data_IF_695174881671
#
_entry.id   IF_695174881671
#
_cell.length_a   1.000
_cell.length_b   1.000
_cell.length_c   1.000
_cell.angle_alpha   90.00
_cell.angle_beta   90.00
_cell.angle_gamma   90.00
#
_symmetry.space_group_name_H-M   'P 1'
#
loop_
_entity.id
_entity.type
_entity.pdbx_description
1 polymer ?
#
# COMPACT_ATOMS: atom_id res chain seq x y z
N UNK A 1 10.26 -41.51 -21.55
CA UNK A 1 10.10 -40.05 -20.26
C UNK A 1 9.25 -38.90 -21.23
N UNK A 2 8.29 -38.48 -20.60
CA UNK A 2 7.35 -37.72 -21.32
C UNK A 2 8.80 -36.17 -20.91
N UNK A 3 9.21 -35.74 -22.07
CA UNK A 3 10.27 -34.54 -22.34
C UNK A 3 11.26 -34.26 -21.40
N UNK A 4 12.23 -35.41 -21.30
CA UNK A 4 13.28 -34.79 -20.59
C UNK A 4 13.28 -34.88 -19.46
N UNK A 5 12.50 -34.86 -18.68
CA UNK A 5 12.58 -35.10 -17.31
C UNK A 5 12.23 -36.64 -16.54
N UNK A 6 12.75 -37.23 -15.32
CA UNK A 6 12.97 -38.32 -14.91
C UNK A 6 11.94 -38.34 -14.16
N UNK A 7 11.24 -39.46 -13.66
CA UNK A 7 10.21 -39.51 -12.42
C UNK A 7 10.29 -39.26 -11.42
N UNK A 8 11.75 -39.64 -11.34
CA UNK A 8 12.60 -39.34 -9.27
C UNK A 8 12.43 -38.23 -9.13
N UNK A 9 13.04 -37.40 -10.07
CA UNK A 9 12.97 -35.68 -10.44
C UNK A 9 11.74 -35.20 -9.69
N UNK A 10 10.50 -35.18 -10.45
CA UNK A 10 8.82 -35.01 -10.18
C UNK A 10 8.73 -35.45 -9.13
N UNK A 11 8.85 -37.09 -8.77
CA UNK A 11 8.77 -37.05 -7.00
C UNK A 11 9.11 -36.22 -6.54
N UNK A 12 10.45 -36.43 -6.67
CA UNK A 12 11.26 -35.48 -5.35
C UNK A 12 10.82 -34.12 -5.25
N UNK A 13 10.55 -33.16 -6.86
CA UNK A 13 10.11 -32.24 -6.33
C UNK A 13 8.68 -31.82 -5.82
N UNK A 14 7.69 -33.04 -6.17
CA UNK A 14 6.42 -32.88 -5.46
C UNK A 14 6.54 -33.30 -3.81
N UNK A 15 7.60 -33.67 -3.26
CA UNK A 15 7.58 -34.33 -1.96
C UNK A 15 8.23 -33.34 -1.47
N UNK A 16 8.98 -31.83 -1.93
CA UNK A 16 9.54 -31.08 -1.61
C UNK A 16 8.25 -29.89 -1.93
N UNK A 17 7.63 -29.55 -2.27
CA UNK A 17 6.38 -28.93 -2.37
C UNK A 17 5.10 -28.96 -1.31
N UNK A 18 5.32 -30.07 -1.12
CA UNK A 18 4.10 -31.06 -0.15
C UNK A 18 4.85 -30.64 1.30
N UNK A 19 6.11 -30.82 1.52
CA UNK A 19 6.97 -30.41 2.88
C UNK A 19 6.55 -29.03 2.88
N UNK A 20 6.48 -27.96 1.95
CA UNK A 20 6.63 -26.60 2.06
C UNK A 20 5.06 -26.23 2.26
N UNK A 21 4.15 -26.83 1.93
CA UNK A 21 2.81 -26.70 2.00
C UNK A 21 2.27 -27.09 3.24
N UNK A 22 2.92 -28.08 3.97
CA UNK A 22 2.83 -28.43 5.46
C UNK A 22 3.43 -27.56 6.43
N UNK A 23 4.31 -27.12 5.70
CA UNK A 23 5.20 -25.73 6.88
C UNK A 23 3.99 -24.49 6.86
N UNK A 24 3.69 -24.44 5.90
CA UNK A 24 2.49 -23.39 6.12
C UNK A 24 2.18 -22.48 7.48
N UNK A 25 1.41 -23.62 8.22
CA UNK A 25 0.56 -23.58 9.04
C UNK A 25 1.79 -22.73 10.10
N UNK A 26 2.63 -24.07 10.46
CA UNK A 26 3.92 -23.48 11.32
C UNK A 26 4.68 -22.77 11.30
N UNK A 27 5.23 -21.92 10.00
CA UNK A 27 5.85 -20.84 9.71
C UNK A 27 4.82 -19.63 9.82
N UNK A 28 3.34 -19.74 9.71
CA UNK A 28 2.71 -18.43 9.82
C UNK A 28 2.44 -18.44 11.12
N UNK A 29 2.09 -19.58 11.79
CA UNK A 29 2.42 -19.32 13.55
C UNK A 29 3.21 -18.63 13.98
N UNK A 30 4.87 -19.37 13.69
CA UNK A 30 6.09 -18.67 13.81
C UNK A 30 6.23 -17.17 13.63
N UNK A 31 5.70 -16.62 12.67
CA UNK A 31 5.98 -15.41 12.19
C UNK A 31 5.10 -14.47 12.93
N UNK A 32 3.54 -15.20 12.77
CA UNK A 32 2.56 -14.08 14.03
C UNK A 32 2.97 -13.88 15.32
N UNK A 33 3.59 -15.00 16.00
CA UNK A 33 4.01 -14.79 17.67
C UNK A 33 5.14 -14.23 17.63
N UNK A 34 6.34 -13.97 16.25
CA UNK A 34 7.42 -13.39 16.71
C UNK A 34 6.95 -12.02 16.45
N UNK A 35 5.83 -11.36 15.55
CA UNK A 35 5.42 -10.51 15.51
C UNK A 35 4.52 -10.00 17.08
N UNK A 36 3.69 -10.55 17.36
CA UNK A 36 3.01 -10.25 18.34
C UNK A 36 4.24 -10.46 19.77
N UNK A 37 4.97 -10.47 19.78
CA UNK A 37 6.04 -10.58 21.02
C UNK A 37 6.81 -9.25 20.57
N UNK A 38 6.94 -8.67 19.63
CA UNK A 38 7.76 -7.68 19.30
C UNK A 38 6.20 -6.22 19.54
N UNK A 39 5.29 -6.33 19.45
CA UNK A 39 3.99 -5.95 19.35
C UNK A 39 3.69 -5.39 20.79
N UNK A 40 3.24 -6.26 21.52
CA UNK A 40 3.06 -6.91 22.70
C UNK A 40 3.54 -5.93 23.88
N UNK A 41 5.02 -5.03 23.45
CA UNK A 41 5.38 -4.28 24.29
C UNK A 41 4.81 -2.66 24.00
N UNK A 42 4.15 -2.54 23.04
CA UNK A 42 3.61 -1.60 22.54
C UNK A 42 1.68 -1.44 22.62
N UNK A 43 0.92 -0.52 23.64
CA UNK A 43 -0.47 -0.28 23.79
C UNK A 43 -1.21 0.02 22.29
N UNK A 44 -0.77 -0.39 21.16
CA UNK A 44 -1.02 0.29 20.09
C UNK A 44 -2.38 -0.53 19.47
N UNK A 45 -3.68 0.18 19.29
CA UNK A 45 -4.68 -1.24 18.20
C UNK A 45 -3.86 -1.28 16.81
N UNK A 46 -3.13 -0.31 16.04
CA UNK A 46 -1.80 -0.60 15.11
C UNK A 46 -1.37 -1.94 14.88
N UNK A 47 -0.68 -2.35 15.91
CA UNK A 47 -0.23 -3.40 16.09
C UNK A 47 -0.60 -4.55 16.11
N UNK A 48 -2.06 -4.55 17.00
CA UNK A 48 -2.83 -6.29 16.69
C UNK A 48 -3.17 -6.07 15.06
N UNK A 49 -3.89 -5.20 14.33
CA UNK A 49 -4.11 -4.68 13.07
C UNK A 49 -3.24 -5.60 12.35
N UNK A 50 -1.92 -4.32 12.69
CA UNK A 50 -0.54 -4.99 11.59
C UNK A 50 -0.52 -6.87 11.71
N UNK A 51 -0.24 -7.18 12.56
CA UNK A 51 0.51 -8.72 13.08
C UNK A 51 -1.09 -9.55 12.26
N UNK A 52 -2.75 -9.46 12.33
CA UNK A 52 -3.47 -9.81 11.76
C UNK A 52 -3.62 -9.80 10.37
N UNK A 53 -2.89 -8.79 9.76
CA UNK A 53 -3.13 -8.70 8.20
C UNK A 53 -2.26 -9.22 7.78
N UNK A 54 -1.16 -9.52 8.62
CA UNK A 54 0.42 -10.09 7.84
C UNK A 54 0.10 -11.87 8.06
N UNK A 55 -0.57 -12.53 8.49
CA UNK A 55 -0.72 -13.64 8.42
C UNK A 55 -1.60 -14.43 7.32
N UNK A 56 -2.15 -13.52 6.44
CA UNK A 56 -2.42 -14.43 5.19
C UNK A 56 -1.01 -14.48 4.11
N UNK A 57 -0.07 -13.18 3.55
CA UNK A 57 1.21 -13.21 3.28
C UNK A 57 2.13 -14.24 4.07
N UNK A 58 2.24 -14.18 4.96
CA UNK A 58 3.07 -15.28 6.23
C UNK A 58 2.64 -16.72 6.12
N UNK A 59 1.30 -17.24 5.15
CA UNK A 59 0.87 -18.66 5.05
C UNK A 59 1.38 -18.52 3.41
N UNK A 60 1.19 -17.92 2.46
CA UNK A 60 1.49 -17.97 0.94
C UNK A 60 3.41 -18.04 0.71
N UNK A 61 3.82 -17.41 2.13
CA UNK A 61 5.23 -17.34 1.41
C UNK A 61 6.07 -18.92 1.34
N UNK A 62 5.58 -20.03 2.60
CA UNK A 62 6.34 -21.27 1.94
C UNK A 62 5.88 -21.58 0.94
N UNK A 63 4.51 -21.50 0.43
CA UNK A 63 3.98 -22.21 -0.60
C UNK A 63 4.87 -21.55 -1.94
N UNK A 64 5.25 -20.14 -1.84
CA UNK A 64 5.74 -19.64 -3.04
C UNK A 64 7.17 -20.16 -2.79
N UNK A 65 7.87 -20.34 -1.65
CA UNK A 65 9.13 -20.61 -1.86
C UNK A 65 9.49 -22.31 -2.06
N UNK A 66 8.48 -23.15 -1.30
CA UNK A 66 8.27 -24.35 -2.17
C UNK A 66 8.08 -24.56 -3.59
N UNK A 67 6.98 -23.90 -4.17
CA UNK A 67 7.32 -23.99 -5.86
C UNK A 67 8.57 -23.73 -6.12
N UNK A 68 9.50 -22.33 -6.04
CA UNK A 68 10.56 -22.10 -6.22
C UNK A 68 11.66 -22.75 -6.46
N UNK A 69 11.44 -23.93 -4.75
CA UNK A 69 12.64 -25.06 -4.55
C UNK A 69 12.30 -26.20 -4.98
N UNK A 70 11.15 -25.85 -5.29
CA UNK A 70 10.41 -27.76 -6.10
C UNK A 70 10.91 -27.93 -7.57
N UNK A 71 10.45 -26.40 -8.63
CA UNK A 71 10.53 -25.95 -9.77
C UNK A 71 12.35 -26.26 -9.77
N UNK A 72 13.00 -25.64 -9.32
CA UNK A 72 14.73 -25.64 -9.52
C UNK A 72 15.64 -26.84 -9.13
N UNK A 73 14.91 -28.03 -9.04
CA UNK A 73 14.98 -29.34 -8.66
C UNK A 73 15.14 -29.74 -9.92
N UNK A 74 13.82 -29.52 -10.90
CA UNK A 74 13.21 -30.52 -12.19
C UNK A 74 14.67 -29.60 -13.29
N UNK A 75 15.31 -30.81 -13.86
CA UNK A 75 16.05 -30.67 -15.23
C UNK A 75 15.02 -30.58 -16.48
N UNK A 76 14.45 -29.54 -16.80
CA UNK A 76 13.48 -29.22 -17.63
C UNK A 76 14.06 -28.66 -18.97
N UNK A 77 13.49 -28.98 -20.31
CA UNK A 77 13.81 -28.53 -21.35
C UNK A 77 13.54 -27.12 -21.40
N UNK A 78 13.83 -25.90 -22.16
CA UNK A 78 14.08 -24.71 -22.43
C UNK A 78 12.55 -23.98 -22.05
N UNK A 79 11.97 -24.02 -23.05
CA UNK A 79 10.25 -23.57 -22.90
C UNK A 79 9.23 -24.28 -21.81
N UNK A 80 9.93 -24.96 -20.92
CA UNK A 80 9.29 -25.57 -19.86
C UNK A 80 9.85 -24.29 -18.93
N UNK A 81 11.29 -24.83 -18.97
CA UNK A 81 12.27 -24.01 -17.72
C UNK A 81 11.62 -22.23 -17.84
N UNK A 82 11.38 -21.46 -18.69
CA UNK A 82 11.58 -20.38 -19.11
C UNK A 82 9.54 -20.39 -18.09
N UNK A 83 8.79 -21.22 -18.80
CA UNK A 83 7.17 -21.26 -18.19
C UNK A 83 7.09 -21.26 -16.80
N UNK A 84 8.36 -22.09 -16.06
CA UNK A 84 8.23 -22.37 -14.81
C UNK A 84 8.97 -21.20 -14.31
N UNK A 85 9.78 -20.42 -14.74
CA UNK A 85 10.07 -19.36 -14.42
C UNK A 85 9.39 -18.03 -13.69
N UNK A 86 8.76 -18.09 -15.06
CA UNK A 86 7.92 -17.06 -15.06
C UNK A 86 6.95 -17.42 -14.41
N UNK A 87 6.42 -18.34 -14.16
CA UNK A 87 5.14 -18.60 -12.85
C UNK A 87 5.66 -17.86 -11.60
N UNK A 88 7.35 -18.80 -11.11
CA UNK A 88 7.95 -18.47 -10.20
C UNK A 88 7.80 -16.76 -9.87
N UNK A 89 8.40 -15.92 -11.22
CA UNK A 89 8.36 -14.84 -10.64
C UNK A 89 7.12 -13.94 -10.69
N UNK A 90 5.78 -14.61 -11.18
CA UNK A 90 4.51 -13.85 -11.40
C UNK A 90 4.32 -14.43 -9.22
N UNK A 91 4.31 -15.27 -8.75
CA UNK A 91 4.12 -16.14 -7.35
C UNK A 91 4.89 -15.07 -6.25
N UNK A 92 6.00 -14.54 -6.79
CA UNK A 92 6.71 -13.82 -6.02
C UNK A 92 6.18 -12.07 -6.05
N UNK A 93 5.68 -11.94 -7.25
CA UNK A 93 5.66 -10.44 -7.47
C UNK A 93 4.36 -10.42 -6.92
N UNK A 94 2.93 -11.19 -7.15
CA UNK A 94 2.06 -11.15 -6.23
C UNK A 94 1.88 -11.71 -4.73
N UNK A 95 3.09 -12.40 -4.21
CA UNK A 95 3.36 -12.25 -2.36
C UNK A 95 3.80 -11.12 -2.12
N UNK A 96 4.66 -10.16 -2.73
CA UNK A 96 5.21 -8.96 -2.57
C UNK A 96 4.09 -7.69 -2.77
N UNK A 97 3.04 -7.83 -3.75
CA UNK A 97 1.87 -6.29 -3.92
C UNK A 97 0.64 -7.08 -3.14
N UNK A 98 0.57 -8.14 -2.68
CA UNK A 98 -0.49 -8.59 -1.64
C UNK A 98 -0.70 -8.05 -0.01
N UNK A 99 1.21 -7.85 -0.43
CA UNK A 99 1.75 -7.89 1.41
C UNK A 99 1.59 -6.29 1.55
N UNK A 100 2.09 -5.54 0.49
CA UNK A 100 1.58 -4.32 0.83
C UNK A 100 0.55 -3.63 0.79
N UNK A 101 -0.60 -4.54 -0.33
CA UNK A 101 -2.07 -3.88 -0.26
C UNK A 101 -2.49 -4.55 1.34
N UNK A 102 -2.32 -5.53 2.21
CA UNK A 102 -2.05 -6.07 3.41
C UNK A 102 -1.94 -5.07 4.44
N UNK A 103 -0.57 -4.61 4.36
CA UNK A 103 -0.11 -3.25 4.99
C UNK A 103 -1.10 -2.13 5.36
N UNK A 104 -1.47 -1.52 4.18
CA UNK A 104 -2.77 -0.28 4.23
C UNK A 104 -3.79 -0.49 5.08
N UNK A 105 -4.41 -1.59 5.37
CA UNK A 105 -5.09 -1.61 6.72
C UNK A 105 -5.35 -1.31 7.60
N UNK A 106 -3.82 -1.70 8.52
CA UNK A 106 -3.09 -1.15 9.90
C UNK A 106 -2.72 0.70 9.72
N UNK A 107 -2.31 0.61 8.60
CA UNK A 107 -1.83 2.45 8.40
C UNK A 107 -2.81 3.04 8.29
N UNK A 108 -4.59 2.57 7.80
CA UNK A 108 -5.27 3.56 8.07
C UNK A 108 -5.80 3.57 9.83
N UNK A 109 -5.42 2.73 10.77
CA UNK A 109 -5.77 2.99 12.13
C UNK A 109 -4.92 4.04 12.90
N UNK A 110 -3.84 4.25 12.29
CA UNK A 110 -2.79 5.36 12.65
C UNK A 110 -3.29 6.56 12.06
N UNK A 111 -3.53 6.69 11.00
CA UNK A 111 -3.81 7.64 10.55
C UNK A 111 -4.78 8.86 11.00
N UNK A 112 -6.11 7.84 11.26
CA UNK A 112 -7.62 7.55 12.06
C UNK A 112 -7.33 8.21 13.68
N UNK A 113 -6.37 7.35 14.08
CA UNK A 113 -5.81 7.82 15.43
C UNK A 113 -4.88 9.50 15.73
N UNK A 114 -4.42 9.64 14.66
CA UNK A 114 -3.90 11.62 14.94
C UNK A 114 -4.71 12.71 13.78
N UNK A 115 -5.82 11.67 13.69
CA UNK A 115 -6.82 12.58 12.76
C UNK A 115 -8.15 13.21 13.33
N UNK A 116 -8.07 14.15 14.15
CA UNK A 116 -8.57 15.36 14.48
C UNK A 116 -9.06 15.83 12.96
N UNK A 117 -8.52 16.28 12.08
CA UNK A 117 -8.49 16.91 11.10
C UNK A 117 -9.26 16.40 9.88
N UNK A 118 -9.18 15.06 9.73
CA UNK A 118 -9.76 14.61 8.44
C UNK A 118 -10.87 13.53 8.92
N UNK A 119 -12.12 13.99 8.05
CA UNK A 119 -13.49 13.09 8.10
C UNK A 119 -12.99 11.13 8.39
N UNK A 120 -13.68 10.24 9.06
CA UNK A 120 -13.27 9.05 8.64
C UNK A 120 -13.57 8.51 7.62
N UNK A 121 -14.77 9.20 6.52
CA UNK A 121 -15.27 8.87 5.50
C UNK A 121 -13.87 8.91 4.11
N UNK A 122 -13.63 10.14 4.31
CA UNK A 122 -12.10 10.64 3.38
C UNK A 122 -11.07 10.11 3.93
N UNK A 123 -10.84 9.40 4.99
CA UNK A 123 -9.39 8.61 5.09
C UNK A 123 -10.12 7.17 4.02
N UNK A 124 -11.26 6.31 4.83
CA UNK A 124 -11.71 5.29 4.16
C UNK A 124 -11.80 5.07 2.27
N UNK A 125 -12.14 6.80 2.31
CA UNK A 125 -11.72 6.85 0.79
C UNK A 125 -10.30 6.80 0.01
N UNK A 126 -9.40 7.65 0.71
CA UNK A 126 -7.92 7.22 0.33
C UNK A 126 -7.53 6.01 0.55
N UNK A 127 -7.95 5.31 1.56
CA UNK A 127 -7.46 3.75 1.59
C UNK A 127 -7.85 2.75 0.56
N UNK A 128 -8.80 3.30 0.15
CA UNK A 128 -9.59 2.35 -0.69
C UNK A 128 -8.79 2.55 -1.98
N UNK A 129 -8.62 4.45 -2.52
CA UNK A 129 -8.08 4.63 -4.04
C UNK A 129 -6.63 3.77 -3.17
N UNK A 130 -5.74 4.23 -2.36
CA UNK A 130 -4.26 3.40 -2.16
C UNK A 130 -4.56 1.81 -2.73
N UNK A 131 -5.28 1.34 -2.12
CA UNK A 131 -5.46 -0.70 -2.54
C UNK A 131 -5.78 -0.70 -3.89
N UNK A 132 -6.47 0.02 -4.40
CA UNK A 132 -6.86 0.03 -5.90
C UNK A 132 -5.58 0.09 -7.14
N UNK A 133 -5.11 0.89 -6.24
CA UNK A 133 -3.38 1.87 -7.16
C UNK A 133 -2.59 0.44 -7.34
N UNK A 134 -2.24 -0.10 -5.79
CA UNK A 134 -1.56 -1.20 -5.20
C UNK A 134 -2.14 -2.49 -6.09
N UNK A 135 -3.43 -2.70 -5.97
CA UNK A 135 -3.75 -4.21 -6.76
C UNK A 135 -3.61 -4.03 -8.09
N UNK A 136 -3.86 -2.53 -9.32
CA UNK A 136 -3.61 -2.07 -10.46
C UNK A 136 -1.85 -2.81 -10.82
N UNK A 137 -1.42 -1.87 -10.17
CA UNK A 137 -0.04 -1.96 -10.48
C UNK A 137 0.80 -3.91 -10.13
N UNK A 138 0.34 -4.27 -9.46
CA UNK A 138 0.82 -5.67 -9.13
C UNK A 138 -0.21 -6.76 -10.29
N UNK A 139 -1.42 -6.14 -10.62
CA UNK A 139 -1.62 -6.70 -11.79
C UNK A 139 -1.09 -6.77 -13.42
N UNK A 140 -0.75 -5.27 -13.69
CA UNK A 140 0.18 -4.72 -14.18
C UNK A 140 1.95 -5.45 -14.46
N UNK A 141 2.50 -5.84 -13.37
CA UNK A 141 3.46 -6.48 -12.96
C UNK A 141 3.70 -7.43 -13.69
N UNK A 142 2.31 -8.39 -13.34
CA UNK A 142 2.35 -10.06 -13.35
C UNK A 142 1.83 -9.77 -14.78
N UNK A 143 1.42 -9.48 -15.55
CA UNK A 143 1.25 -8.77 -17.00
C UNK A 143 2.21 -8.44 -17.71
N UNK A 144 3.09 -8.13 -17.34
CA UNK A 144 4.28 -7.49 -18.10
C UNK A 144 5.45 -9.33 -17.92
N UNK A 145 5.24 -9.67 -16.87
CA UNK A 145 5.98 -11.28 -16.74
C UNK A 145 5.99 -12.39 -18.10
N UNK A 146 4.58 -11.93 -18.68
CA UNK A 146 3.97 -12.79 -19.44
C UNK A 146 4.04 -12.00 -20.83
N UNK A 147 4.83 -11.04 -21.21
CA UNK A 147 4.87 -10.26 -22.18
C UNK A 147 3.96 -9.24 -22.72
N UNK A 148 3.11 -9.14 -21.77
CA UNK A 148 1.81 -8.03 -22.25
C UNK A 148 2.77 -6.70 -21.97
N UNK A 149 2.51 -5.54 -22.63
CA UNK A 149 3.22 -4.35 -23.02
C UNK A 149 2.30 -3.87 -21.94
N UNK A 150 2.63 -3.78 -20.60
CA UNK A 150 1.72 -2.67 -19.84
C UNK A 150 2.32 -1.06 -19.91
N UNK A 151 3.54 -0.85 -20.54
CA UNK A 151 3.59 0.49 -20.76
C UNK A 151 2.23 1.45 -21.43
N UNK A 152 1.97 1.64 -22.38
CA UNK A 152 0.00 2.29 -22.69
C UNK A 152 -0.50 2.08 -21.39
N UNK A 153 -0.69 0.91 -20.43
CA UNK A 153 -1.54 1.44 -19.40
C UNK A 153 -1.13 2.17 -18.45
N UNK A 154 0.30 2.33 -17.65
CA UNK A 154 0.63 3.24 -16.96
C UNK A 154 0.85 4.41 -17.64
N UNK A 155 1.18 4.95 -19.30
CA UNK A 155 0.94 6.10 -19.54
C UNK A 155 -0.11 7.06 -19.50
N UNK A 156 -1.28 5.60 -19.74
CA UNK A 156 -2.83 6.09 -19.16
C UNK A 156 -3.02 6.01 -18.14
N UNK A 157 -2.67 6.27 -17.18
CA UNK A 157 -2.70 6.36 -15.64
C UNK A 157 -1.58 7.69 -15.21
N UNK A 158 -1.12 7.57 -15.56
CA UNK A 158 0.54 8.69 -15.87
C UNK A 158 -1.09 10.24 -16.08
N UNK A 159 -0.89 10.14 -17.66
CA UNK A 159 -1.91 11.19 -18.14
C UNK A 159 -3.20 11.58 -17.32
N UNK A 160 -3.92 10.38 -17.03
CA UNK A 160 -4.83 10.84 -15.60
C UNK A 160 -4.68 11.23 -14.62
N UNK A 161 -3.84 10.64 -13.78
CA UNK A 161 -2.91 11.42 -12.60
C UNK A 161 -2.54 13.26 -12.83
N UNK A 162 -2.31 13.24 -14.20
CA UNK A 162 -2.53 14.74 -14.56
C UNK A 162 -3.28 15.69 -14.58
N UNK A 163 -4.72 14.88 -14.94
CA UNK A 163 -5.35 15.70 -15.45
C UNK A 163 -6.16 15.94 -13.83
N UNK A 164 -6.24 14.51 -12.78
CA UNK A 164 -6.60 14.78 -11.75
C UNK A 164 -5.83 15.76 -10.88
N UNK A 165 -4.87 15.55 -10.91
CA UNK A 165 -3.57 17.01 -10.65
C UNK A 165 -4.12 18.48 -10.86
N UNK A 166 -4.38 18.65 -12.17
CA UNK A 166 -4.96 20.03 -12.68
C UNK A 166 -6.12 20.34 -12.27
N UNK A 167 -6.77 19.49 -11.86
CA UNK A 167 -8.04 19.32 -11.29
C UNK A 167 -8.11 19.46 -9.84
N UNK A 168 -7.04 19.44 -9.09
CA UNK A 168 -6.80 19.21 -7.90
C UNK A 168 -6.07 20.75 -7.51
N UNK A 169 -5.60 21.78 -8.55
CA UNK A 169 -4.58 22.90 -8.09
C UNK A 169 -4.82 23.62 -6.94
N UNK A 170 -6.22 24.24 -7.28
CA UNK A 170 -6.35 25.23 -6.21
C UNK A 170 -6.58 24.71 -4.78
N UNK A 171 -6.88 23.15 -4.78
CA UNK A 171 -6.56 22.82 -3.31
C UNK A 171 -5.53 22.57 -2.76
N UNK A 172 -4.55 22.31 -3.48
CA UNK A 172 -2.93 22.03 -3.26
C UNK A 172 -2.40 23.38 -3.06
N UNK A 173 -2.54 24.49 -3.56
CA UNK A 173 -2.42 25.53 -2.89
C UNK A 173 -2.91 26.60 -2.21
N UNK A 174 -3.89 26.30 -1.63
CA UNK A 174 -4.74 26.89 -0.46
C UNK A 174 -3.96 25.57 0.79
N UNK A 175 -4.01 24.46 0.85
CA UNK A 175 -3.49 23.83 1.53
C UNK A 175 -1.84 24.28 2.15
N UNK A 176 -0.99 24.71 0.99
CA UNK A 176 0.42 24.76 1.30
C UNK A 176 0.40 26.51 1.78
N UNK A 177 -0.83 26.79 1.35
CA UNK A 177 -0.79 28.74 1.82
C UNK A 177 -1.29 28.35 3.24
N UNK A 178 -2.06 27.45 3.49
CA UNK A 178 -2.96 26.99 5.30
C UNK A 178 -1.14 26.56 6.27
N UNK A 179 -0.34 25.58 5.54
CA UNK A 179 0.90 25.11 6.15
C UNK A 179 1.85 26.16 6.30
N UNK A 180 1.90 26.99 5.27
CA UNK A 180 2.89 28.03 5.45
C UNK A 180 2.36 29.09 6.66
N UNK A 181 0.97 29.14 6.62
CA UNK A 181 0.70 30.40 7.48
C UNK A 181 1.10 29.46 8.94
N UNK A 182 0.88 28.31 9.24
CA UNK A 182 0.80 27.71 10.39
C UNK A 182 2.23 27.74 10.77
N UNK A 183 3.01 27.50 9.67
CA UNK A 183 4.51 27.38 10.24
C UNK A 183 5.22 28.50 10.81
N UNK A 184 5.26 29.46 9.78
CA UNK A 184 5.75 30.84 9.39
C UNK A 184 5.12 31.61 10.76
N UNK A 185 3.96 31.33 11.49
CA UNK A 185 3.09 31.78 12.43
C UNK A 185 3.40 33.35 11.77
N UNK A 186 2.71 34.21 10.55
CA UNK A 186 2.85 35.50 10.18
C UNK A 186 1.74 36.56 11.14
N UNK A 187 0.38 35.14 11.29
CA UNK A 187 -0.40 35.58 12.50
C UNK A 187 -1.13 34.32 13.22
N UNK A 188 -2.10 34.71 14.39
CA UNK A 188 -2.21 33.60 15.04
C UNK A 188 -3.91 33.85 15.36
N UNK A 189 -4.18 32.45 15.91
CA UNK A 189 -6.14 33.03 16.40
C UNK A 189 -6.26 34.07 17.65
N UNK A 190 -6.50 35.23 17.14
CA UNK A 190 -6.80 35.98 18.26
C UNK A 190 -6.10 37.79 17.39
N UNK A 191 -5.37 37.70 16.34
CA UNK A 191 -4.73 38.28 16.18
C UNK A 191 -5.53 39.20 15.33
N UNK A 192 -5.71 40.77 15.00
CA UNK A 192 -5.91 41.42 14.65
C UNK A 192 -5.60 41.12 13.11
N UNK A 193 -5.94 41.22 11.79
CA UNK A 193 -5.73 41.24 10.33
C UNK A 193 -6.34 42.31 9.61
N UNK A 194 -5.67 42.99 8.36
CA UNK A 194 -6.35 43.58 7.72
C UNK A 194 -5.37 43.10 5.94
N UNK A 195 -6.47 43.03 4.99
CA UNK A 195 -5.89 43.02 4.28
C UNK A 195 -7.10 43.66 2.95
N UNK A 196 -5.93 44.29 2.56
CA UNK A 196 -6.15 45.72 1.48
C UNK A 196 -7.34 44.36 0.25
N UNK A 197 -8.79 45.21 0.42
CA UNK A 197 -9.82 45.22 -0.19
C UNK A 197 -10.33 43.74 -0.46
N UNK A 198 -10.16 43.24 0.75
CA UNK A 198 -10.59 41.62 1.21
C UNK A 198 -11.07 41.59 2.12
N UNK A 199 -10.90 42.20 3.13
CA UNK A 199 -10.87 41.53 4.59
C UNK A 199 -10.34 42.45 5.90
N UNK A 200 -11.05 43.39 6.73
CA UNK A 200 -10.55 43.65 8.18
C UNK A 200 -11.03 43.05 9.09
N UNK A 201 -10.23 42.44 10.06
CA UNK A 201 -11.19 41.73 11.70
C UNK A 201 -10.06 41.06 12.54
N UNK A 202 -10.67 40.65 12.94
CA UNK A 202 -9.63 39.44 13.85
C UNK A 202 -9.75 37.88 13.90
N UNK A 203 -8.81 37.46 14.38
CA UNK A 203 -8.59 35.63 13.26
C UNK A 203 -9.57 34.93 14.29
N UNK A 204 -10.28 34.25 14.24
CA UNK A 204 -11.38 33.73 14.43
C UNK A 204 -10.29 31.83 14.64
N UNK A 205 -9.52 31.25 13.87
CA UNK A 205 -9.44 30.35 13.06
C UNK A 205 -8.99 30.21 12.18
N UNK A 206 -8.13 29.10 12.07
CA UNK A 206 -6.80 29.34 11.29
C UNK A 206 -7.09 27.77 10.50
N UNK A 207 -8.12 27.17 9.38
CA UNK A 207 -7.74 25.80 8.88
C UNK A 207 -6.87 25.46 7.89
N UNK A 208 -6.56 24.59 7.85
CA UNK A 208 -5.95 23.94 6.11
C UNK A 208 -6.26 24.22 5.19
N UNK A 209 -7.17 25.10 5.13
CA UNK A 209 -7.87 25.57 3.57
C UNK A 209 -7.93 27.24 3.85
N UNK A 210 -8.59 27.66 4.83
CA UNK A 210 -9.21 28.87 4.53
C UNK A 210 -9.22 29.79 6.16
N UNK A 211 -8.86 30.73 6.39
CA UNK A 211 -8.98 31.12 7.71
C UNK A 211 -10.20 32.30 8.21
N UNK A 212 -10.60 31.87 9.06
CA UNK A 212 -12.27 32.29 9.65
C UNK A 212 -11.49 33.66 10.61
N UNK A 213 -11.96 34.92 10.19
CA UNK A 213 -12.08 36.10 10.20
C UNK A 213 -13.02 37.08 10.79
N UNK A 214 -13.39 36.95 12.21
CA UNK A 214 -14.56 38.37 12.77
C UNK A 214 -14.64 39.62 12.12
N UNK A 215 -15.39 40.00 11.26
CA UNK A 215 -14.97 41.62 10.87
C UNK A 215 -16.49 42.10 11.88
N UNK A 216 -15.23 43.55 12.20
CA UNK A 216 -15.97 44.22 12.81
C UNK A 216 -17.46 44.69 12.68
N UNK A 217 -18.05 44.80 11.61
CA UNK A 217 -19.54 45.29 11.01
C UNK A 217 -20.31 44.08 11.12
N UNK A 218 -20.07 43.12 12.23
CA UNK A 218 -21.39 41.99 12.64
C UNK A 218 -22.06 41.74 11.47
N UNK A 219 -21.68 41.90 10.19
CA UNK A 219 -22.49 41.43 9.11
C UNK A 219 -22.17 39.97 8.41
#
# INVERSE_FOLDING_TARGET
GISGVNISEIIIALLIFLFFLFLRGVFSKFVVKRLENYVSKTTNNFDNSLVFSMEGPAKFFPVVLGFFVSTSYLTVESQAAEFLETVNRSLITVLIFWTFHQIIGPLSAVIKSVGGLLSKDLINWIIKAIKVLIFILGLAAVLELWGIKIGPIIAGLGLFGVAVALGAQDLFKNLISGILVLVERRFQVGDWIYVEGVIEGTVESIGFRSTVVRRFDKS
#
